data_IF_811898914629
#
_entry.id   IF_811898914629
#
_cell.length_a   1.000
_cell.length_b   1.000
_cell.length_c   1.000
_cell.angle_alpha   90.00
_cell.angle_beta   90.00
_cell.angle_gamma   90.00
#
_symmetry.space_group_name_H-M   'P 1'
#
loop_
_entity.id
_entity.type
_entity.pdbx_description
1 polymer ?
#
# COMPACT_ATOMS: atom_id res chain seq x y z
N UNK A 1 -8.13 20.96 17.04
CA UNK A 1 -9.67 21.07 15.94
C UNK A 1 -9.66 22.12 15.01
N UNK A 2 -8.67 23.33 14.87
CA UNK A 2 -8.59 24.07 13.57
C UNK A 2 -8.01 24.18 12.34
N UNK A 3 -6.92 22.79 12.86
CA UNK A 3 -6.12 22.49 11.43
C UNK A 3 -7.10 21.79 10.43
N UNK A 4 -7.65 20.61 10.69
CA UNK A 4 -8.84 19.50 10.00
C UNK A 4 -9.65 20.26 9.25
N UNK A 5 -10.04 21.72 9.16
CA UNK A 5 -10.95 21.96 8.80
C UNK A 5 -10.38 22.62 7.38
N UNK A 6 -8.63 23.07 7.21
CA UNK A 6 -8.59 23.75 6.00
C UNK A 6 -7.70 22.92 5.41
N UNK A 7 -7.85 21.31 5.44
CA UNK A 7 -7.17 20.40 4.58
C UNK A 7 -8.53 19.70 4.30
N UNK A 8 -9.52 19.68 4.56
CA UNK A 8 -10.56 19.26 3.55
C UNK A 8 -11.50 20.29 3.23
N UNK A 9 -11.06 21.52 3.34
CA UNK A 9 -11.38 22.34 2.37
C UNK A 9 -10.53 22.43 0.81
N UNK A 10 -9.46 22.01 0.93
CA UNK A 10 -8.45 21.90 -0.17
C UNK A 10 -8.84 20.24 -0.58
N UNK A 11 -9.29 19.77 -0.65
CA UNK A 11 -9.59 18.42 -1.10
C UNK A 11 -11.37 18.37 -1.95
N UNK A 12 -11.90 19.61 -1.38
CA UNK A 12 -12.67 19.93 -2.12
C UNK A 12 -12.71 20.93 -3.52
N UNK A 13 -11.82 21.88 -2.74
CA UNK A 13 -11.60 22.52 -4.20
C UNK A 13 -10.86 22.25 -4.97
N UNK A 14 -10.27 20.93 -5.52
CA UNK A 14 -9.81 19.90 -6.81
C UNK A 14 -10.83 19.45 -7.13
N UNK A 15 -12.32 19.18 -6.62
CA UNK A 15 -13.50 18.07 -7.34
C UNK A 15 -13.91 19.36 -9.19
N UNK A 16 -13.65 20.57 -9.01
CA UNK A 16 -14.49 20.68 -10.10
C UNK A 16 -13.33 20.75 -10.85
N UNK A 17 -12.60 20.34 -11.66
CA UNK A 17 -11.46 19.97 -12.78
C UNK A 17 -11.48 18.57 -13.02
N UNK A 18 -12.95 18.05 -12.61
CA UNK A 18 -13.34 16.63 -13.44
C UNK A 18 -14.00 16.79 -14.28
N UNK A 19 -13.69 17.97 -15.58
CA UNK A 19 -14.89 17.84 -16.75
C UNK A 19 -14.64 16.70 -18.28
N UNK A 20 -15.02 15.96 -18.25
CA UNK A 20 -15.05 15.01 -19.49
C UNK A 20 -14.50 13.60 -19.23
N UNK A 21 -15.74 12.65 -18.64
CA UNK A 21 -15.48 11.48 -18.95
C UNK A 21 -15.65 10.89 -19.89
N UNK A 22 -14.87 10.45 -20.68
CA UNK A 22 -15.21 9.57 -21.79
C UNK A 22 -15.90 8.49 -21.36
N UNK A 23 -16.77 7.82 -22.85
CA UNK A 23 -17.76 7.01 -22.55
C UNK A 23 -17.46 5.29 -21.75
N UNK A 24 -18.15 5.13 -21.21
CA UNK A 24 -18.38 3.71 -19.88
C UNK A 24 -18.01 2.37 -21.41
N UNK A 25 -17.02 2.08 -21.51
CA UNK A 25 -17.23 0.55 -22.29
C UNK A 25 -17.09 -0.11 -21.49
N UNK A 26 -17.75 -0.78 -20.62
CA UNK A 26 -18.24 -1.85 -19.82
C UNK A 26 -18.41 -1.33 -18.07
N UNK A 27 -19.55 -2.21 -18.13
CA UNK A 27 -20.00 -1.58 -16.81
C UNK A 27 -19.55 -2.98 -15.85
N UNK A 28 -18.70 -3.67 -15.80
CA UNK A 28 -18.21 -4.70 -15.08
C UNK A 28 -16.51 -4.82 -15.86
N UNK A 29 -15.79 -4.86 -15.05
CA UNK A 29 -14.35 -5.24 -15.58
C UNK A 29 -13.88 -6.33 -14.17
N UNK A 30 -12.91 -7.23 -14.34
CA UNK A 30 -11.98 -7.65 -13.51
C UNK A 30 -11.00 -7.98 -13.67
N UNK A 31 -9.49 -7.93 -12.81
CA UNK A 31 -8.20 -8.71 -13.16
C UNK A 31 -7.66 -9.06 -12.18
N UNK A 32 -6.60 -10.45 -12.92
CA UNK A 32 -6.26 -11.23 -11.58
C UNK A 32 -4.63 -10.60 -11.97
N UNK A 33 -3.66 -10.97 -10.74
CA UNK A 33 -2.12 -10.62 -11.40
C UNK A 33 -1.35 -11.68 -10.23
N UNK A 34 -0.72 -12.22 -10.75
CA UNK A 34 0.63 -13.02 -9.96
C UNK A 34 1.96 -11.98 -10.06
N UNK A 35 2.24 -11.57 -8.90
CA UNK A 35 3.84 -11.10 -8.88
C UNK A 35 4.83 -11.90 -7.87
N UNK A 36 6.26 -12.24 -8.37
CA UNK A 36 7.06 -12.77 -7.75
C UNK A 36 8.52 -11.20 -7.67
N UNK A 37 8.72 -11.03 -6.16
CA UNK A 37 9.08 -10.23 -5.86
C UNK A 37 9.94 -10.90 -4.96
N UNK A 38 11.29 -10.51 -5.10
CA UNK A 38 12.85 -10.76 -4.62
C UNK A 38 12.96 -10.39 -2.87
N UNK A 39 11.81 -9.06 -2.98
CA UNK A 39 11.49 -8.62 -1.19
C UNK A 39 10.32 -8.02 -1.39
N UNK A 40 9.87 -8.00 -0.42
CA UNK A 40 8.81 -7.60 0.17
C UNK A 40 8.67 -6.45 0.87
N UNK A 41 8.37 -4.60 -0.04
CA UNK A 41 8.75 -3.52 0.89
C UNK A 41 7.58 -2.95 0.49
N UNK A 42 7.06 -2.56 1.47
CA UNK A 42 5.68 -1.82 1.71
C UNK A 42 6.06 -0.30 2.48
N UNK A 43 6.28 1.10 1.42
CA UNK A 43 5.68 2.33 2.38
C UNK A 43 7.37 2.20 2.49
N UNK A 44 8.45 2.07 2.12
CA UNK A 44 9.50 1.81 2.38
C UNK A 44 10.29 0.68 3.86
N UNK A 45 9.48 0.30 4.32
CA UNK A 45 9.91 -0.70 5.13
C UNK A 45 10.20 -2.27 4.39
N UNK A 46 10.87 -3.00 4.56
CA UNK A 46 11.10 -4.27 4.67
C UNK A 46 10.28 -4.79 5.11
N UNK A 47 9.53 -5.30 4.85
CA UNK A 47 8.19 -6.46 5.23
C UNK A 47 8.41 -7.60 4.90
N UNK A 48 9.67 -8.17 4.16
CA UNK A 48 10.00 -10.05 4.09
C UNK A 48 11.01 -10.15 2.86
N UNK A 49 11.28 -11.25 2.72
CA UNK A 49 11.89 -11.53 1.80
C UNK A 49 11.58 -12.22 0.54
N UNK A 50 11.57 -13.12 -0.08
CA UNK A 50 11.16 -13.39 -1.69
C UNK A 50 9.90 -14.14 -1.39
N UNK A 51 8.66 -13.02 -2.44
CA UNK A 51 7.40 -13.45 -1.94
C UNK A 51 6.68 -13.95 -3.45
N UNK A 52 5.53 -14.40 -3.80
CA UNK A 52 4.97 -14.75 -4.67
C UNK A 52 3.44 -13.90 -3.70
N UNK A 53 2.91 -12.80 -4.89
CA UNK A 53 1.89 -11.94 -4.56
C UNK A 53 0.73 -12.00 -5.49
N UNK A 54 -0.29 -12.66 -4.88
CA UNK A 54 -1.52 -12.62 -5.62
C UNK A 54 -2.54 -11.39 -5.59
N UNK A 55 -3.56 -10.72 -6.58
CA UNK A 55 -4.08 -10.02 -6.43
C UNK A 55 -5.13 -9.66 -7.45
N UNK A 56 -6.44 -9.72 -6.85
CA UNK A 56 -7.62 -10.12 -7.73
C UNK A 56 -8.85 -8.74 -7.40
N UNK A 57 -9.15 -8.44 -8.41
CA UNK A 57 -10.15 -7.10 -8.63
C UNK A 57 -11.51 -7.42 -9.06
N UNK A 58 -12.28 -6.90 -8.67
CA UNK A 58 -14.00 -6.80 -9.39
C UNK A 58 -14.09 -5.49 -9.72
N UNK A 59 -14.91 -4.70 -10.20
CA UNK A 59 -15.24 -3.52 -10.68
C UNK A 59 -16.65 -3.45 -10.98
N UNK A 60 -17.49 -2.68 -10.82
CA UNK A 60 -18.52 -2.69 -11.62
C UNK A 60 -19.14 -0.82 -11.53
N UNK A 61 -19.16 -0.21 -11.98
CA UNK A 61 -19.27 1.03 -12.19
C UNK A 61 -18.08 2.09 -11.21
N UNK A 62 -17.17 1.35 -11.40
CA UNK A 62 -16.08 2.10 -10.24
C UNK A 62 -16.47 1.33 -8.45
N UNK A 63 -17.48 0.68 -8.22
CA UNK A 63 -17.68 0.14 -7.07
C UNK A 63 -16.23 -1.00 -7.17
N UNK A 64 -15.64 -1.24 -6.48
CA UNK A 64 -14.54 -2.36 -6.14
C UNK A 64 -14.66 -2.80 -5.02
N UNK A 65 -14.07 -4.33 -5.39
CA UNK A 65 -13.55 -5.54 -4.16
C UNK A 65 -12.25 -5.75 -4.63
N UNK A 66 -11.47 -5.67 -4.25
CA UNK A 66 -10.02 -6.43 -4.34
C UNK A 66 -9.32 -7.41 -3.12
N UNK A 67 -8.82 -8.28 -3.74
CA UNK A 67 -8.27 -9.44 -2.42
C UNK A 67 -7.07 -9.22 -3.05
N UNK A 68 -5.74 -8.74 -1.73
CA UNK A 68 -4.53 -9.11 -2.22
C UNK A 68 -3.79 -10.18 -1.31
N UNK A 69 -2.86 -11.36 -1.68
CA UNK A 69 -2.49 -11.93 -0.49
C UNK A 69 -1.23 -11.94 -0.91
N UNK A 70 -0.12 -12.10 0.40
CA UNK A 70 1.33 -12.21 0.04
C UNK A 70 1.68 -13.96 0.65
N UNK A 71 2.25 -14.11 -0.34
CA UNK A 71 2.79 -16.15 0.94
C UNK A 71 4.16 -15.68 0.53
N UNK A 72 5.14 -14.81 1.15
CA UNK A 72 6.38 -14.48 1.32
C UNK A 72 6.97 -15.29 2.54
N UNK A 73 8.54 -15.49 2.16
CA UNK A 73 9.61 -15.82 3.56
C UNK A 73 9.69 -14.40 4.50
N UNK A 74 10.19 -14.55 5.44
CA UNK A 74 10.73 -13.63 6.31
C UNK A 74 11.91 -12.85 6.17
N UNK A 75 12.31 -13.71 4.90
CA UNK A 75 14.11 -13.76 5.15
C UNK A 75 14.73 -14.71 3.51
N UNK A 76 15.91 -14.76 3.19
CA UNK A 76 16.15 -15.67 2.43
C UNK A 76 16.55 -16.78 2.35
N UNK A 77 15.87 -16.97 3.79
CA UNK A 77 16.53 -18.64 4.14
C UNK A 77 15.45 -19.71 4.22
N UNK A 78 14.30 -19.01 3.79
CA UNK A 78 12.92 -19.64 3.60
C UNK A 78 12.55 -20.42 4.79
N UNK A 79 13.47 -19.90 5.92
CA UNK A 79 12.57 -20.78 7.27
C UNK A 79 11.83 -20.33 7.89
N UNK A 80 10.95 -18.98 7.67
CA UNK A 80 9.84 -18.60 8.24
C UNK A 80 9.19 -17.93 7.04
N UNK A 81 7.78 -18.18 7.05
CA UNK A 81 6.98 -17.57 6.42
C UNK A 81 5.76 -16.39 6.97
N UNK A 82 5.79 -15.67 6.17
CA UNK A 82 4.86 -14.56 6.41
C UNK A 82 3.49 -13.94 5.64
N UNK A 83 2.62 -14.75 5.83
CA UNK A 83 1.62 -14.75 5.02
C UNK A 83 0.98 -13.58 5.63
N UNK A 84 0.17 -12.76 4.31
CA UNK A 84 -0.74 -11.10 4.80
C UNK A 84 -1.69 -11.62 3.37
N UNK A 85 -2.85 -11.30 3.98
CA UNK A 85 -4.31 -10.78 3.25
C UNK A 85 -4.90 -10.06 3.48
N UNK A 86 -4.88 -8.60 2.39
CA UNK A 86 -5.55 -7.68 2.33
C UNK A 86 -7.02 -7.90 1.50
N UNK A 87 -8.13 -7.46 2.14
CA UNK A 87 -9.44 -7.09 1.29
C UNK A 87 -9.41 -5.22 1.49
N UNK A 88 -9.57 -5.28 0.24
CA UNK A 88 -10.12 -4.10 0.32
C UNK A 88 -12.00 -3.19 -0.75
N UNK A 89 -12.05 -2.44 -0.03
CA UNK A 89 -13.54 -2.02 -1.02
C UNK A 89 -13.79 -0.52 -0.71
N UNK A 90 -14.29 -0.13 -2.23
CA UNK A 90 -14.18 1.02 -2.42
C UNK A 90 -15.36 1.56 -3.79
N UNK A 91 -14.56 2.67 -4.07
CA UNK A 91 -15.04 3.35 -5.41
C UNK A 91 -13.87 4.15 -5.55
N UNK A 92 -13.52 4.09 -7.48
CA UNK A 92 -12.58 4.20 -7.88
C UNK A 92 -13.22 5.05 -9.08
N UNK A 93 -13.53 6.31 -9.66
CA UNK A 93 -13.97 6.65 -10.62
C UNK A 93 -13.15 8.13 -10.66
N UNK A 94 -12.98 8.81 -12.42
CA UNK A 94 -12.53 9.85 -12.49
C UNK A 94 -11.38 10.47 -11.98
N UNK A 95 -10.10 9.60 -11.34
CA UNK A 95 -8.82 9.79 -11.40
C UNK A 95 -9.22 9.45 -9.70
N UNK A 96 -10.50 9.50 -9.13
CA UNK A 96 -10.55 9.46 -7.42
C UNK A 96 -10.52 8.54 -7.21
N UNK A 97 -9.78 8.01 -5.78
CA UNK A 97 -10.43 6.67 -5.70
C UNK A 97 -10.59 6.82 -4.23
N UNK A 98 -11.66 6.16 -3.53
CA UNK A 98 -11.65 6.65 -1.71
C UNK A 98 -12.02 4.57 -1.08
N UNK A 99 -11.12 4.11 -0.59
CA UNK A 99 -11.48 2.97 0.39
C UNK A 99 -10.93 2.27 0.98
N UNK A 100 -11.32 1.34 1.75
CA UNK A 100 -11.03 0.96 2.86
C UNK A 100 -10.11 -0.25 2.67
N UNK A 101 -8.92 -0.48 3.22
CA UNK A 101 -8.12 -1.84 3.33
C UNK A 101 -8.41 -2.60 4.87
N UNK A 102 -8.30 -3.56 4.38
CA UNK A 102 -8.05 -4.78 5.93
C UNK A 102 -7.30 -5.42 5.85
N UNK A 103 -6.38 -5.44 6.02
CA UNK A 103 -4.67 -6.22 6.55
C UNK A 103 -5.14 -7.10 7.26
N UNK A 104 -4.72 -8.25 7.07
CA UNK A 104 -4.72 -9.49 8.02
C UNK A 104 -3.41 -10.43 8.09
N UNK A 105 -2.73 -10.32 8.99
CA UNK A 105 -1.48 -10.98 9.08
C UNK A 105 -1.46 -12.39 10.26
N UNK A 106 -1.34 -13.75 9.53
CA UNK A 106 -1.41 -14.81 9.85
C UNK A 106 -0.31 -15.06 11.49
N UNK A 107 -0.61 -13.95 11.99
CA UNK A 107 0.46 -14.01 13.38
C UNK A 107 0.03 -14.39 14.88
N UNK A 108 0.49 -14.31 15.99
CA UNK A 108 -0.12 -14.83 17.27
C UNK A 108 -0.09 -13.93 18.09
N UNK A 109 -1.09 -13.63 18.89
CA UNK A 109 -0.92 -12.97 19.77
C UNK A 109 0.03 -13.20 21.19
N UNK A 110 0.04 -12.55 22.11
CA UNK A 110 1.43 -12.35 23.01
C UNK A 110 1.26 -13.84 23.90
N UNK A 111 -0.05 -13.73 24.09
CA UNK A 111 -0.54 -15.54 24.67
C UNK A 111 -0.81 -16.65 24.24
N UNK A 112 -0.08 -16.40 23.00
CA UNK A 112 0.42 -17.88 21.63
C UNK A 112 -1.11 -18.19 21.13
N UNK A 113 -2.10 -17.56 21.53
CA UNK A 113 -3.70 -17.71 20.21
C UNK A 113 -3.15 -16.91 19.25
N UNK A 114 -3.82 -17.75 18.05
CA UNK A 114 -3.77 -17.52 16.63
C UNK A 114 -4.46 -15.78 16.82
N UNK A 115 -4.18 -15.08 15.68
CA UNK A 115 -4.60 -14.28 15.43
C UNK A 115 -6.29 -14.12 14.87
N UNK A 116 -7.14 -13.02 15.01
CA UNK A 116 -8.08 -13.04 14.91
C UNK A 116 -8.89 -11.95 13.56
N UNK A 117 -9.09 -12.37 12.24
CA UNK A 117 -9.39 -11.83 10.78
C UNK A 117 -9.96 -10.60 11.77
N UNK A 118 -11.46 -10.76 12.24
CA UNK A 118 -12.56 -9.63 12.99
C UNK A 118 -11.87 -9.01 14.12
N UNK A 119 -10.24 -9.02 14.58
CA UNK A 119 -10.10 -8.60 15.47
C UNK A 119 -9.78 -7.05 15.24
N UNK A 120 -10.84 -6.03 15.63
CA UNK A 120 -10.66 -4.25 15.74
C UNK A 120 -10.25 -3.63 16.78
N UNK A 121 -9.70 -4.32 17.80
CA UNK A 121 -9.12 -4.08 19.26
C UNK A 121 -7.70 -3.40 18.60
N UNK A 122 -7.82 -2.55 19.90
CA UNK A 122 -6.42 -2.16 19.53
C UNK A 122 -5.31 -3.18 20.96
N UNK A 123 -4.23 -3.53 20.58
CA UNK A 123 -3.48 -4.77 21.50
C UNK A 123 -2.31 -3.08 21.83
N UNK A 124 -1.66 -3.70 22.99
CA UNK A 124 -0.38 -3.29 23.36
C UNK A 124 0.46 -3.87 22.88
N UNK A 125 1.92 -3.26 22.34
CA UNK A 125 2.94 -3.83 21.88
C UNK A 125 2.80 -4.00 20.38
N UNK A 126 1.25 -4.31 19.33
CA UNK A 126 1.41 -4.51 18.49
C UNK A 126 1.09 -5.14 18.05
N UNK A 127 0.46 -6.09 19.09
CA UNK A 127 -0.08 -7.71 19.18
C UNK A 127 -1.10 -7.23 18.50
N UNK A 128 -1.77 -8.11 17.70
CA UNK A 128 -3.15 -8.69 17.08
C UNK A 128 -2.66 -8.85 15.68
N UNK A 129 -3.67 -9.67 14.91
CA UNK A 129 -3.34 -9.85 13.18
C UNK A 129 -3.74 -9.00 12.23
N UNK A 130 -4.83 -7.98 12.83
CA UNK A 130 -5.45 -7.52 11.64
C UNK A 130 -4.66 -5.95 11.90
N UNK A 131 -5.18 -5.25 10.96
CA UNK A 131 -4.94 -3.29 11.17
C UNK A 131 -5.92 -3.22 9.89
N UNK A 132 -6.80 -2.09 9.95
CA UNK A 132 -7.45 -1.22 8.74
C UNK A 132 -7.14 0.39 8.68
N UNK A 133 -6.90 0.53 7.30
CA UNK A 133 -6.57 1.90 6.53
C UNK A 133 -7.89 2.22 6.00
N UNK A 134 -8.17 3.65 6.04
CA UNK A 134 -9.19 4.57 5.07
C UNK A 134 -7.84 4.83 4.12
N UNK A 135 -8.39 4.79 2.88
CA UNK A 135 -7.33 5.54 1.83
C UNK A 135 -7.95 6.74 0.87
N UNK A 136 -7.57 7.48 0.41
CA UNK A 136 -8.09 8.64 -0.42
C UNK A 136 -7.22 8.68 -1.49
N UNK A 137 -7.17 7.90 -3.13
CA UNK A 137 -6.09 8.48 -3.54
C UNK A 137 -6.57 9.12 -5.06
N UNK A 138 -5.98 10.58 -5.61
CA UNK A 138 -6.63 10.88 -6.36
C UNK A 138 -4.93 11.23 -7.59
N UNK A 139 -5.03 11.01 -8.90
CA UNK A 139 -4.19 10.80 -10.06
C UNK A 139 -5.00 11.89 -11.16
N UNK A 140 -4.50 13.12 -11.08
CA UNK A 140 -4.74 14.51 -12.08
C UNK A 140 -5.29 13.89 -13.55
N UNK A 141 -3.96 13.32 -14.47
CA UNK A 141 -4.64 12.68 -15.44
C UNK A 141 -3.32 12.08 -16.36
N UNK A 142 -3.84 11.58 -17.44
CA UNK A 142 -2.92 10.40 -18.18
C UNK A 142 -1.81 11.57 -18.67
N UNK A 143 -1.98 12.84 -19.22
CA UNK A 143 -1.01 13.84 -19.28
C UNK A 143 -0.21 14.62 -18.11
N UNK A 144 -0.77 14.59 -17.29
CA UNK A 144 0.36 14.78 -15.93
C UNK A 144 -0.18 13.88 -15.05
N UNK A 145 1.03 12.58 -15.15
CA UNK A 145 1.17 11.49 -14.46
C UNK A 145 1.20 12.00 -12.77
N UNK A 146 0.82 13.06 -12.27
CA UNK A 146 0.88 13.22 -10.82
C UNK A 146 -0.10 12.60 -9.93
N UNK A 147 0.09 12.17 -9.04
CA UNK A 147 -0.66 11.22 -8.18
C UNK A 147 -0.73 11.61 -6.49
N UNK A 148 -1.79 11.81 -5.84
CA UNK A 148 -1.00 12.01 -4.41
C UNK A 148 -2.28 10.89 -3.65
N UNK A 149 -2.07 10.45 -2.66
CA UNK A 149 -2.61 9.13 -1.75
C UNK A 149 -2.42 9.84 0.02
N UNK A 150 -3.56 9.31 0.54
CA UNK A 150 -3.67 10.03 1.77
C UNK A 150 -4.26 8.36 2.15
N UNK A 151 -3.57 7.83 3.32
CA UNK A 151 -3.52 6.86 4.21
C UNK A 151 -4.15 7.30 6.14
N UNK A 152 -4.92 6.56 6.37
CA UNK A 152 -5.20 6.95 8.08
C UNK A 152 -5.61 5.42 8.27
N UNK A 153 -4.69 5.15 9.33
CA UNK A 153 -5.11 3.71 10.01
C UNK A 153 -6.07 3.62 11.25
N UNK A 154 -6.59 3.07 11.36
CA UNK A 154 -8.07 2.89 12.45
C UNK A 154 -8.23 2.13 13.55
N UNK A 155 -7.48 0.99 13.52
CA UNK A 155 -7.25 0.38 14.25
C UNK A 155 -5.60 -1.17 14.75
N UNK A 156 -5.94 -1.34 15.53
CA UNK A 156 -4.70 -2.73 16.05
C UNK A 156 -3.66 -2.12 15.89
N UNK A 157 -2.55 -2.12 15.25
CA UNK A 157 -1.17 -2.25 15.16
C UNK A 157 -0.77 -0.28 14.89
N UNK A 158 -1.66 0.07 15.24
CA UNK A 158 -1.56 1.23 15.63
C UNK A 158 -1.33 1.93 16.63
N UNK A 159 -1.67 1.52 17.65
CA UNK A 159 -1.80 1.80 19.41
C UNK A 159 0.23 1.88 19.81
N UNK A 160 0.22 2.98 20.45
CA UNK A 160 1.08 2.92 21.14
C UNK A 160 1.18 3.28 22.71
N UNK A 161 1.77 2.98 23.88
CA UNK A 161 1.76 3.20 25.17
C UNK A 161 2.30 4.66 25.62
N UNK A 162 1.62 5.63 26.54
CA UNK A 162 1.91 6.74 27.35
C UNK A 162 0.93 6.72 28.75
N UNK A 163 2.19 6.46 29.65
CA UNK A 163 1.95 6.65 31.08
C UNK A 163 0.67 5.08 31.58
N UNK A 164 1.47 4.54 30.60
CA UNK A 164 0.63 3.50 30.72
C UNK A 164 -1.01 2.89 30.59
N UNK A 165 -1.28 4.01 29.45
CA UNK A 165 -2.48 4.35 28.70
C UNK A 165 -2.25 3.77 27.28
N UNK A 166 -3.04 2.46 26.36
CA UNK A 166 -2.78 2.67 25.10
C UNK A 166 -3.54 3.57 24.84
N UNK A 167 -2.87 4.99 23.60
CA UNK A 167 -3.19 5.27 22.35
C UNK A 167 -2.98 4.82 21.48
N UNK A 168 -4.35 5.27 20.62
CA UNK A 168 -4.40 5.15 18.99
C UNK A 168 -3.60 6.70 18.36
N UNK A 169 -2.77 6.23 17.66
CA UNK A 169 -2.25 7.19 16.77
C UNK A 169 -2.69 7.88 15.72
N UNK A 170 -3.93 7.54 14.76
CA UNK A 170 -4.23 7.44 13.45
C UNK A 170 -3.01 7.42 12.88
N UNK A 171 -2.00 6.89 12.21
CA UNK A 171 -1.09 7.29 11.85
C UNK A 171 -1.76 7.21 10.25
N UNK A 172 -1.20 8.32 9.72
CA UNK A 172 -1.48 9.44 8.82
C UNK A 172 -0.42 8.98 7.92
N UNK A 173 -0.37 8.48 6.75
CA UNK A 173 0.53 8.59 5.19
C UNK A 173 -0.17 9.23 4.48
N UNK A 174 1.07 10.19 3.74
CA UNK A 174 0.93 11.07 2.60
C UNK A 174 1.95 10.67 1.55
N UNK A 175 1.25 10.13 0.32
CA UNK A 175 2.38 10.16 -0.78
C UNK A 175 1.77 10.70 -1.91
N UNK A 176 2.93 11.36 -2.69
CA UNK A 176 2.70 11.96 -3.65
C UNK A 176 3.50 11.36 -4.87
N UNK A 177 3.19 10.71 -5.99
CA UNK A 177 3.64 10.31 -7.18
C UNK A 177 4.21 10.95 -8.80
N UNK A 178 4.69 10.53 -9.30
CA UNK A 178 4.95 10.86 -10.55
C UNK A 178 5.38 9.38 -11.53
N UNK A 179 4.60 9.30 -12.81
CA UNK A 179 5.20 8.42 -13.55
C UNK A 179 5.43 8.82 -14.50
N UNK A 180 6.82 8.56 -15.03
CA UNK A 180 7.75 9.36 -16.06
C UNK A 180 7.19 7.69 -17.52
N UNK A 181 6.87 8.33 -18.10
CA UNK A 181 7.35 7.32 -19.49
C UNK A 181 8.28 7.62 -20.15
N UNK A 182 9.18 6.28 -20.46
CA UNK A 182 10.51 6.53 -20.91
C UNK A 182 10.70 6.04 -22.10
N UNK A 183 9.42 5.34 -22.93
CA UNK A 183 9.77 5.23 -24.13
C UNK A 183 8.58 3.88 -24.58
N UNK A 184 8.83 2.99 -25.61
CA UNK A 184 7.95 1.68 -25.39
C UNK A 184 8.06 1.19 -24.57
N UNK A 185 6.80 1.03 -23.51
CA UNK A 185 6.90 0.07 -22.44
C UNK A 185 7.26 0.17 -21.56
N UNK A 186 8.11 0.92 -21.39
CA UNK A 186 9.19 1.82 -20.16
C UNK A 186 8.49 2.71 -19.42
N UNK A 187 8.43 2.50 -18.12
CA UNK A 187 7.80 3.64 -16.92
C UNK A 187 9.09 3.64 -15.68
N UNK A 188 9.17 4.92 -15.48
CA UNK A 188 9.97 5.12 -13.94
C UNK A 188 8.74 5.47 -12.94
N UNK A 189 8.59 4.59 -12.05
CA UNK A 189 7.76 5.65 -10.95
C UNK A 189 8.66 5.76 -10.08
N UNK A 190 8.14 7.69 -10.02
CA UNK A 190 9.18 8.12 -9.00
C UNK A 190 7.83 8.38 -7.62
N UNK A 191 8.10 7.83 -6.46
CA UNK A 191 7.17 8.06 -5.02
C UNK A 191 7.53 9.08 -3.98
N UNK A 192 7.34 9.86 -2.85
CA UNK A 192 7.59 10.56 -2.19
C UNK A 192 6.44 10.45 -1.01
N UNK A 193 6.63 9.80 0.10
CA UNK A 193 6.10 9.04 1.22
C UNK A 193 6.25 10.08 2.48
N UNK A 194 5.67 10.47 3.15
CA UNK A 194 5.06 11.20 4.66
C UNK A 194 4.31 11.06 5.17
N UNK A 195 5.09 11.45 6.53
CA UNK A 195 3.79 11.23 7.49
C UNK A 195 3.77 12.76 8.28
N UNK A 196 2.47 13.24 8.65
CA UNK A 196 2.53 14.52 8.91
C UNK A 196 2.27 14.87 10.72
N UNK A 197 2.26 13.71 11.13
CA UNK A 197 2.61 13.65 12.66
C UNK A 197 2.59 12.18 13.07
N UNK A 198 2.76 11.99 14.55
CA UNK A 198 3.61 10.58 15.33
C UNK A 198 2.70 9.47 14.65
N UNK A 199 3.17 8.33 13.99
CA UNK A 199 2.58 7.35 13.52
C UNK A 199 4.09 6.31 12.91
N UNK A 200 3.11 4.81 13.60
CA UNK A 200 3.72 3.60 13.17
C UNK A 200 5.37 3.99 12.59
N UNK A 201 4.95 5.20 11.28
CA UNK A 201 6.11 4.90 10.48
C UNK A 201 7.17 5.53 10.89
N UNK A 202 7.33 6.30 12.06
CA UNK A 202 7.62 7.26 12.88
C UNK A 202 8.16 6.35 14.56
N UNK A 203 8.48 5.51 14.71
CA UNK A 203 7.65 4.63 15.89
C UNK A 203 7.18 5.26 17.12
N UNK A 204 6.33 6.15 16.48
CA UNK A 204 5.54 7.25 17.11
C UNK A 204 6.53 8.45 17.85
N UNK A 205 7.41 8.52 17.42
CA UNK A 205 8.27 9.67 17.89
C UNK A 205 8.26 10.75 16.77
N UNK A 206 8.50 12.08 16.93
CA UNK A 206 8.38 13.47 16.32
C UNK A 206 6.94 13.60 15.36
N UNK A 207 6.85 14.71 14.61
CA UNK A 207 5.25 15.34 14.36
C UNK A 207 5.54 15.66 12.52
N UNK A 208 6.50 15.17 11.94
CA UNK A 208 6.93 15.53 10.64
C UNK A 208 7.76 14.58 10.33
N UNK A 209 7.84 13.88 9.34
CA UNK A 209 8.90 12.79 8.68
C UNK A 209 9.04 12.61 6.91
N UNK A 210 9.65 12.37 6.32
CA UNK A 210 9.70 12.19 4.98
C UNK A 210 9.77 10.54 5.09
N UNK A 211 9.52 9.72 4.92
CA UNK A 211 9.44 7.99 5.55
C UNK A 211 10.16 7.88 4.35
N UNK A 212 9.78 8.28 3.12
CA UNK A 212 9.88 7.02 1.78
C UNK A 212 10.64 7.86 1.07
N UNK A 213 11.31 7.60 -0.19
CA UNK A 213 11.75 8.14 -1.08
C UNK A 213 11.98 6.81 -1.79
N UNK A 214 11.43 6.58 -2.91
CA UNK A 214 10.94 5.61 -3.89
C UNK A 214 10.85 5.35 -5.25
N UNK A 215 11.83 3.99 -5.93
CA UNK A 215 11.81 4.45 -7.59
C UNK A 215 11.58 3.12 -8.32
N UNK A 216 10.46 2.76 -9.27
CA UNK A 216 10.26 1.65 -9.65
C UNK A 216 10.54 1.94 -10.60
N UNK A 217 11.53 1.27 -11.80
CA UNK A 217 11.38 0.87 -13.01
C UNK A 217 10.94 -0.19 -13.61
N UNK A 218 9.94 -0.32 -14.33
CA UNK A 218 9.13 -1.40 -15.01
C UNK A 218 9.00 -1.04 -16.64
N UNK A 219 9.20 -2.14 -17.07
CA UNK A 219 8.82 -2.77 -18.63
C UNK A 219 7.71 -3.71 -18.65
N UNK A 220 6.86 -3.38 -19.55
CA UNK A 220 5.31 -4.19 -19.34
C UNK A 220 5.31 -4.29 -20.77
N UNK A 221 5.10 -5.63 -21.58
CA UNK A 221 4.63 -6.53 -22.42
C UNK A 221 3.13 -6.82 -22.32
N UNK A 222 2.55 -6.42 -23.27
CA UNK A 222 1.45 -6.87 -23.51
C UNK A 222 1.34 -8.26 -24.65
N UNK A 223 1.07 -8.77 -23.89
CA UNK A 223 0.99 -10.59 -24.87
C UNK A 223 -0.32 -10.57 -26.36
N UNK A 224 -1.16 -9.71 -25.96
CA UNK A 224 -2.37 -9.91 -26.71
C UNK A 224 -3.85 -10.41 -26.14
N UNK A 225 -4.49 -10.50 -26.58
CA UNK A 225 -5.43 -10.74 -25.98
C UNK A 225 -5.69 -12.50 -26.44
N UNK A 226 -6.33 -13.27 -24.79
CA UNK A 226 -6.29 -14.86 -24.95
C UNK A 226 -7.51 -15.05 -25.26
N UNK A 227 -8.91 -14.77 -25.68
CA UNK A 227 -10.28 -14.72 -25.75
C UNK A 227 -11.22 -13.99 -26.27
N UNK A 228 -12.10 -14.44 -27.02
CA UNK A 228 -13.13 -13.88 -27.34
C UNK A 228 -13.63 -12.52 -26.48
N UNK A 229 -13.83 -12.84 -25.61
CA UNK A 229 -13.90 -11.69 -24.23
C UNK A 229 -13.15 -10.47 -23.91
N UNK A 230 -12.15 -10.30 -24.72
CA UNK A 230 -11.18 -9.25 -24.44
C UNK A 230 -10.37 -9.52 -23.37
N UNK A 231 -10.38 -10.81 -22.43
CA UNK A 231 -8.99 -11.09 -21.62
C UNK A 231 -7.70 -10.67 -21.93
N UNK A 232 -7.17 -9.78 -21.26
CA UNK A 232 -6.05 -9.70 -22.03
C UNK A 232 -4.79 -10.04 -21.36
N UNK A 233 -3.44 -10.41 -22.05
CA UNK A 233 -2.58 -11.16 -20.92
C UNK A 233 -1.50 -10.19 -20.96
N UNK A 234 -0.74 -9.51 -19.98
CA UNK A 234 0.29 -8.61 -19.88
C UNK A 234 1.71 -9.11 -19.02
N UNK A 235 2.71 -9.63 -19.15
CA UNK A 235 4.25 -9.79 -17.78
C UNK A 235 4.72 -7.73 -17.77
N UNK A 236 4.83 -8.04 -16.72
CA UNK A 236 5.97 -6.69 -16.17
C UNK A 236 7.36 -7.09 -15.37
N UNK A 237 8.14 -7.19 -15.84
CA UNK A 237 9.33 -7.19 -15.00
C UNK A 237 9.64 -5.48 -14.51
N UNK A 238 10.11 -5.84 -13.43
CA UNK A 238 10.83 -4.26 -12.41
C UNK A 238 12.04 -4.49 -11.56
N UNK A 239 12.25 -3.27 -11.49
CA UNK A 239 13.50 -2.99 -10.19
C UNK A 239 12.73 -1.95 -9.34
N UNK A 240 12.84 -2.03 -8.27
CA UNK A 240 12.13 -1.38 -7.16
C UNK A 240 13.56 -0.85 -6.44
N UNK A 241 13.48 0.47 -5.91
CA UNK A 241 14.62 1.36 -4.72
C UNK A 241 13.42 1.98 -3.80
N UNK A 242 13.60 1.53 -3.06
CA UNK A 242 13.04 2.90 -1.60
C UNK A 242 13.99 2.95 -0.47
N UNK A 243 14.42 4.18 -0.40
CA UNK A 243 14.97 5.15 0.49
C UNK A 243 14.14 5.09 1.90
N UNK A 244 14.64 4.75 3.27
CA UNK A 244 13.88 5.40 4.22
C UNK A 244 14.70 6.20 5.11
N UNK A 245 14.46 7.93 4.66
CA UNK A 245 15.25 8.71 5.15
C UNK A 245 14.99 9.17 6.86
N UNK A 246 13.82 8.40 7.38
CA UNK A 246 14.12 8.39 8.75
C UNK A 246 13.94 6.90 9.46
N UNK A 247 14.75 6.89 9.91
CA UNK A 247 14.91 5.58 10.92
C UNK A 247 14.12 5.34 12.49
N UNK A 248 13.26 4.37 12.49
CA UNK A 248 13.09 4.01 13.79
C UNK A 248 13.92 3.38 14.69
N UNK A 249 14.69 4.34 15.61
CA UNK A 249 15.63 3.44 16.16
C UNK A 249 15.47 2.03 16.96
N UNK A 250 16.34 1.30 17.29
CA UNK A 250 16.04 -0.39 18.16
C UNK A 250 14.95 0.24 19.57
N UNK A 251 15.34 1.12 20.21
CA UNK A 251 15.02 1.81 21.40
C UNK A 251 13.98 2.23 22.17
N UNK A 252 13.11 2.39 20.55
CA UNK A 252 12.15 3.20 20.39
C UNK A 252 10.60 2.19 20.26
N UNK A 253 10.48 0.75 19.46
CA UNK A 253 9.93 -0.23 19.08
C UNK A 253 9.11 -0.96 19.65
N UNK A 254 7.62 -0.83 19.18
CA UNK A 254 6.79 -1.70 18.67
C UNK A 254 7.85 -1.99 18.02
N UNK A 255 8.15 -3.52 17.98
CA UNK A 255 9.23 -4.54 17.06
C UNK A 255 8.91 -4.10 15.81
N UNK A 256 9.70 -3.43 14.77
CA UNK A 256 9.46 -3.30 13.27
C UNK A 256 8.54 -4.73 12.95
N UNK A 257 7.76 -4.71 11.92
CA UNK A 257 6.90 -5.38 11.39
C UNK A 257 7.70 -6.41 11.11
N UNK A 258 9.28 -6.03 11.03
CA UNK A 258 10.20 -6.83 10.51
C UNK A 258 11.16 -6.89 11.25
N UNK A 259 12.41 -7.76 11.87
CA UNK A 259 13.60 -8.21 12.35
C UNK A 259 14.64 -7.72 12.09
N UNK A 260 14.22 -6.83 10.26
CA UNK A 260 15.45 -6.44 9.63
C UNK A 260 15.75 -5.28 9.91
N UNK A 261 16.57 -4.97 10.71
CA UNK A 261 17.46 -3.69 11.55
C UNK A 261 17.57 -2.87 10.30
N UNK A 262 17.52 -1.53 10.63
CA UNK A 262 18.57 -0.35 9.95
C UNK A 262 18.70 -0.24 8.69
N UNK A 263 18.36 -1.05 7.52
CA UNK A 263 17.66 -1.09 5.85
C UNK A 263 17.79 0.32 5.74
N UNK A 264 18.45 1.19 5.52
CA UNK A 264 17.79 2.52 5.27
C UNK A 264 17.38 2.55 3.95
N UNK A 265 18.11 1.62 2.65
CA UNK A 265 17.64 1.17 1.29
C UNK A 265 17.57 0.08 1.08
N UNK A 266 16.01 0.10 0.91
CA UNK A 266 15.28 -1.59 0.47
C UNK A 266 15.60 -1.67 -1.44
N UNK A 267 16.07 -2.45 -1.79
CA UNK A 267 15.67 -3.12 -3.66
C UNK A 267 14.94 -4.01 -3.20
N UNK A 268 14.14 -4.54 -4.65
CA UNK A 268 13.38 -5.30 -5.19
C UNK A 268 13.00 -5.67 -5.91
N UNK A 269 13.59 -6.69 -6.76
CA UNK A 269 13.50 -6.78 -8.19
C UNK A 269 12.86 -8.42 -8.21
N UNK A 270 11.74 -8.01 -9.45
CA UNK A 270 10.39 -8.88 -9.57
C UNK A 270 9.74 -8.64 -11.12
N UNK A 271 8.61 -9.67 -11.43
CA UNK A 271 7.74 -9.78 -12.61
C UNK A 271 6.55 -10.15 -12.03
N UNK A 272 5.93 -10.19 -12.87
CA UNK A 272 4.34 -10.32 -12.61
C UNK A 272 4.01 -10.81 -14.00
N UNK A 273 2.57 -11.05 -13.69
CA UNK A 273 1.46 -11.73 -14.78
C UNK A 273 0.14 -11.46 -14.74
N UNK A 274 -0.65 -10.41 -15.06
CA UNK A 274 -1.51 -9.95 -15.01
C UNK A 274 -2.86 -10.02 -16.17
N UNK A 275 -4.30 -10.53 -16.00
CA UNK A 275 -4.92 -10.96 -16.90
C UNK A 275 -6.05 -10.05 -16.48
N UNK A 276 -7.07 -9.49 -17.43
CA UNK A 276 -8.09 -8.63 -17.28
C UNK A 276 -8.92 -8.18 -18.32
N UNK A 277 -9.78 -7.75 -18.22
CA UNK A 277 -10.55 -7.01 -19.33
C UNK A 277 -10.72 -5.59 -18.86
#
# INVERSE_FOLDING_TARGET
MRCYRKLILVVFMLLPLVSKANEISSQFSWSANATFTSNYIWRGLYCGGPSVQLDATLDYYGFFANMWWNIGSTDWTFAKFNPEVDVSIGFSRWGLSVYYIHCFYFDQYPDGSPSKFFDFKNHPKGGGGATGEWRVAYRVSDRLPLSCLVGVRTFSRDGYVVKDELKRAYSTYIELGYDFALGENWQLDARLGMTPAKSLYTGFKGDFAVTMIGLKLHKTWDLGKLDDKNTRLNVKAFAHMMLQPWQVTKDNLIKPITDAGDQKLNVAVGCSVAFGN
#
